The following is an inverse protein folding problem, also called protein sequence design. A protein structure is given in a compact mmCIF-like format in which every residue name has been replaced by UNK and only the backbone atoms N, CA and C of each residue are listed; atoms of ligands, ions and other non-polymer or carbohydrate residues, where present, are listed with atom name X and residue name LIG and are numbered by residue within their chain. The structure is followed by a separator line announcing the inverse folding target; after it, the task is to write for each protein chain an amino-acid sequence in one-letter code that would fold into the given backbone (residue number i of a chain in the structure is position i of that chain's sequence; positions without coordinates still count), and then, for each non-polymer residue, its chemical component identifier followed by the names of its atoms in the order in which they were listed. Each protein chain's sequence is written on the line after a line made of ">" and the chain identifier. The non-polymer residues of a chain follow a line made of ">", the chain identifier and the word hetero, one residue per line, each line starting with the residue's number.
data_IF_674881264526
#
_entry.id   IF_674881264526
#
_cell.length_a   1.000
_cell.length_b   1.000
_cell.length_c   1.000
_cell.angle_alpha   90.00
_cell.angle_beta   90.00
_cell.angle_gamma   90.00
#
_symmetry.space_group_name_H-M   'P 1'
#
loop_
_entity.id
_entity.type
_entity.pdbx_description
1 polymer ?
#
# COMPACT_ATOMS: atom_id res chain seq x y z
N UNK A 1 3.56 10.24 -21.03
CA UNK A 1 3.43 9.62 -19.79
C UNK A 1 2.52 9.58 -18.59
N UNK A 2 2.49 11.04 -18.80
CA UNK A 2 0.69 11.85 -17.44
C UNK A 2 -0.12 11.39 -17.91
N UNK A 3 -0.49 11.04 -18.98
CA UNK A 3 -1.45 10.55 -19.59
C UNK A 3 -2.14 8.50 -19.31
N UNK A 4 -1.12 8.40 -18.58
CA UNK A 4 -1.41 6.65 -18.50
C UNK A 4 -2.27 6.56 -16.66
N UNK A 5 -3.39 6.39 -16.58
CA UNK A 5 -4.37 5.90 -15.63
C UNK A 5 -4.46 4.72 -15.15
N UNK A 6 -4.16 4.11 -14.22
CA UNK A 6 -4.46 2.81 -13.75
C UNK A 6 -5.69 2.87 -12.97
N UNK A 7 -6.96 1.95 -13.09
CA UNK A 7 -7.96 1.49 -12.65
C UNK A 7 -8.08 0.45 -11.96
N UNK A 8 -8.59 0.46 -10.71
CA UNK A 8 -8.93 -0.68 -9.80
C UNK A 8 -9.64 -1.85 -10.12
N UNK A 9 -9.44 -2.86 -10.32
CA UNK A 9 -9.86 -3.89 -10.97
C UNK A 9 -10.08 -5.02 -9.97
N UNK A 10 -11.01 -5.69 -9.55
CA UNK A 10 -11.16 -7.45 -8.61
C UNK A 10 -11.59 -8.50 -9.94
N UNK A 11 -10.78 -9.74 -9.61
CA UNK A 11 -11.29 -10.71 -10.07
C UNK A 11 -11.41 -11.88 -8.98
N UNK A 12 -12.57 -12.68 -9.03
CA UNK A 12 -12.95 -13.70 -8.19
C UNK A 12 -12.36 -14.70 -8.69
N UNK A 13 -11.41 -15.34 -7.74
CA UNK A 13 -11.08 -16.75 -7.85
C UNK A 13 -12.10 -18.05 -7.24
N UNK A 14 -12.16 -19.01 -7.71
CA UNK A 14 -12.89 -20.79 -7.89
C UNK A 14 -11.80 -21.34 -7.11
N UNK A 15 -11.70 -21.29 -5.85
CA UNK A 15 -11.47 -22.58 -5.23
C UNK A 15 -11.37 -23.82 -5.65
N UNK A 16 -12.28 -24.20 -5.98
CA UNK A 16 -13.01 -25.45 -6.62
C UNK A 16 -12.74 -26.22 -8.11
N UNK A 17 -12.72 -24.81 -8.74
CA UNK A 17 -12.37 -25.18 -10.34
C UNK A 17 -10.72 -24.77 -10.42
N UNK A 18 -10.33 -24.46 -9.45
CA UNK A 18 -8.97 -23.36 -9.31
C UNK A 18 -9.00 -22.37 -10.64
N UNK A 19 -10.31 -21.60 -11.01
CA UNK A 19 -10.40 -20.84 -12.15
C UNK A 19 -10.45 -19.37 -11.36
N UNK A 20 -10.39 -18.32 -12.37
CA UNK A 20 -10.68 -17.03 -12.01
C UNK A 20 -11.88 -16.64 -12.94
N UNK A 21 -12.67 -16.14 -12.85
CA UNK A 21 -13.68 -15.04 -12.83
C UNK A 21 -13.38 -14.16 -13.81
N UNK A 22 -14.38 -13.29 -14.84
CA UNK A 22 -14.26 -12.18 -15.61
C UNK A 22 -13.76 -10.97 -14.89
N UNK A 23 -12.80 -10.20 -15.14
CA UNK A 23 -12.46 -9.19 -14.34
C UNK A 23 -13.51 -7.81 -14.41
N UNK A 24 -13.92 -6.86 -13.42
CA UNK A 24 -14.75 -6.31 -13.01
C UNK A 24 -14.13 -5.33 -12.53
N UNK A 25 -14.54 -3.49 -12.93
CA UNK A 25 -14.19 -2.38 -12.44
C UNK A 25 -14.23 -2.17 -11.06
N UNK A 26 -13.82 -1.96 -9.97
CA UNK A 26 -14.04 -1.48 -8.72
C UNK A 26 -14.12 -0.23 -8.52
N UNK A 27 -12.90 0.49 -9.11
CA UNK A 27 -12.98 1.84 -9.09
C UNK A 27 -12.33 2.51 -10.61
N UNK A 28 -13.21 3.22 -11.30
CA UNK A 28 -12.50 3.30 -13.01
C UNK A 28 -11.82 4.94 -12.79
N UNK A 29 -10.68 5.08 -12.46
CA UNK A 29 -9.01 5.88 -12.68
C UNK A 29 -9.80 6.54 -14.20
N UNK A 30 -9.86 6.49 -14.94
CA UNK A 30 -10.24 7.55 -16.17
C UNK A 30 -11.65 8.74 -15.99
N UNK A 31 -12.51 7.99 -15.38
CA UNK A 31 -13.69 8.88 -14.98
C UNK A 31 -13.41 9.94 -13.45
N UNK A 32 -12.53 9.68 -13.17
CA UNK A 32 -12.07 10.36 -11.90
C UNK A 32 -10.76 11.25 -12.69
N UNK A 33 -10.30 11.49 -13.44
CA UNK A 33 -9.02 11.70 -13.93
C UNK A 33 -7.97 11.82 -13.37
N UNK A 34 -7.60 10.59 -12.68
CA UNK A 34 -6.60 9.74 -11.46
C UNK A 34 -6.05 8.79 -12.07
N UNK A 35 -4.91 8.25 -11.61
CA UNK A 35 -4.37 7.08 -11.63
C UNK A 35 -4.60 6.46 -9.63
N UNK A 36 -4.45 4.94 -9.79
CA UNK A 36 -4.65 3.98 -8.90
C UNK A 36 -3.48 3.12 -9.18
N UNK A 37 -3.29 2.66 -7.22
CA UNK A 37 -2.11 1.72 -7.01
C UNK A 37 -2.11 1.52 -5.77
N UNK A 38 -1.25 0.51 -5.61
CA UNK A 38 -1.55 -0.19 -4.31
C UNK A 38 -2.46 -0.56 -3.47
N UNK A 39 -3.29 -1.32 -4.05
CA UNK A 39 -4.59 -1.33 -3.44
C UNK A 39 -4.45 -2.85 -2.26
N UNK A 40 -5.08 -2.26 -0.65
CA UNK A 40 -5.00 -3.34 0.12
C UNK A 40 -6.36 -3.55 0.79
N UNK A 41 -6.87 -4.73 0.65
CA UNK A 41 -7.93 -5.32 1.31
C UNK A 41 -7.69 -5.19 2.71
N UNK A 42 -8.91 -4.84 3.41
CA UNK A 42 -8.92 -4.88 5.09
C UNK A 42 -9.23 -6.27 5.24
N UNK A 43 -8.53 -6.83 6.62
CA UNK A 43 -9.05 -8.56 7.11
C UNK A 43 -10.48 -8.89 7.23
N UNK A 44 -11.08 -7.88 7.12
CA UNK A 44 -12.91 -7.69 7.19
C UNK A 44 -13.27 -7.79 5.78
N UNK A 45 -12.44 -7.80 4.95
CA UNK A 45 -12.76 -7.76 3.67
C UNK A 45 -13.46 -6.63 3.71
N UNK A 46 -13.90 -5.44 4.20
CA UNK A 46 -15.19 -4.80 3.80
C UNK A 46 -14.69 -3.50 3.08
N UNK A 47 -13.47 -3.05 2.84
CA UNK A 47 -12.73 -1.78 2.96
C UNK A 47 -11.42 -2.46 2.37
N UNK A 48 -11.38 -1.67 1.13
CA UNK A 48 -10.10 -1.77 -0.12
C UNK A 48 -9.19 -0.21 -0.01
N UNK A 49 -7.80 -0.28 0.98
CA UNK A 49 -7.38 1.05 1.21
C UNK A 49 -6.53 1.29 -0.52
N UNK A 50 -6.20 2.22 -1.17
CA UNK A 50 -5.48 2.69 -1.72
C UNK A 50 -5.29 3.96 -2.13
N UNK A 51 -3.79 4.34 -3.28
CA UNK A 51 -3.21 5.82 -3.56
C UNK A 51 -4.29 6.12 -4.41
N UNK A 52 -4.60 7.18 -4.32
CA UNK A 52 -4.47 7.94 -5.81
C UNK A 52 -3.77 9.01 -6.14
N UNK A 53 -3.22 9.30 -7.41
CA UNK A 53 -2.61 10.57 -7.81
C UNK A 53 -3.03 10.72 -9.60
N UNK A 54 -2.59 11.98 -9.86
CA UNK A 54 -2.59 12.46 -11.29
C UNK A 54 -2.33 11.77 -12.13
N UNK A 55 -1.85 10.49 -12.52
CA UNK A 55 -1.20 9.92 -13.54
C UNK A 55 -0.31 8.93 -12.71
N UNK A 56 -0.08 7.69 -13.51
CA UNK A 56 1.29 6.88 -14.02
C UNK A 56 1.15 6.07 -12.14
N UNK A 57 2.24 5.45 -11.89
CA UNK A 57 2.61 4.28 -10.69
C UNK A 57 3.58 4.97 -9.37
N UNK A 58 3.63 4.57 -9.06
CA UNK A 58 5.19 4.40 -7.56
C UNK A 58 4.84 6.26 -6.80
N UNK A 59 3.66 6.20 -6.37
CA UNK A 59 2.72 7.07 -6.08
C UNK A 59 3.32 8.00 -5.38
N UNK A 60 4.37 7.43 -4.25
CA UNK A 60 5.26 7.95 -3.15
C UNK A 60 6.12 9.02 -3.65
N UNK A 61 6.29 9.05 -5.31
CA UNK A 61 6.86 9.98 -5.54
C UNK A 61 5.76 11.66 -6.41
N UNK A 62 5.02 11.00 -6.19
CA UNK A 62 3.73 11.61 -6.82
C UNK A 62 3.85 13.01 -5.41
N UNK A 63 3.89 14.34 -5.33
CA UNK A 63 3.54 15.08 -4.45
C UNK A 63 1.86 15.10 -4.08
N UNK A 64 0.75 14.97 -4.54
CA UNK A 64 -0.57 15.14 -4.71
C UNK A 64 -1.10 13.66 -4.30
N UNK A 65 -0.14 12.52 -4.02
CA UNK A 65 -0.56 11.36 -3.47
C UNK A 65 -1.34 10.96 -2.42
N UNK A 66 -2.66 10.70 -2.69
CA UNK A 66 -3.39 10.70 -1.38
C UNK A 66 -4.17 8.92 -0.99
N UNK A 67 -4.06 8.77 -0.03
CA UNK A 67 -5.03 7.66 0.59
C UNK A 67 -6.39 7.76 0.28
N UNK A 68 -6.85 6.94 -0.19
CA UNK A 68 -8.27 6.67 -0.43
C UNK A 68 -8.85 5.44 0.17
N UNK A 69 -10.27 5.40 0.22
CA UNK A 69 -11.04 4.00 0.91
C UNK A 69 -12.00 3.69 -0.38
N UNK A 70 -12.59 2.42 0.30
CA UNK A 70 -13.44 2.18 -1.29
C UNK A 70 -14.28 0.91 0.13
N UNK A 71 -15.26 1.30 0.38
CA UNK A 71 -16.56 0.66 1.10
C UNK A 71 -16.65 -0.33 0.02
N UNK A 72 -16.59 -1.62 0.14
CA UNK A 72 -17.22 -2.61 -0.94
C UNK A 72 -18.53 -2.92 -0.10
N UNK A 73 -19.39 -2.64 0.66
CA UNK A 73 -20.87 -2.94 1.55
C UNK A 73 -21.72 -2.13 0.83
N UNK A 74 -21.27 -0.70 0.98
CA UNK A 74 -21.91 1.05 0.34
C UNK A 74 -21.48 1.00 -0.90
N UNK A 75 -20.01 0.57 -2.01
CA UNK A 75 -19.91 1.11 -3.26
C UNK A 75 -19.12 2.38 -3.34
N UNK A 76 -18.76 3.12 -1.84
CA UNK A 76 -18.59 4.55 -1.12
C UNK A 76 -17.14 4.69 -1.70
N UNK A 77 -16.19 5.69 -2.42
CA UNK A 77 -15.19 5.70 -2.54
C UNK A 77 -14.65 7.06 -1.87
N UNK A 78 -13.69 7.60 -1.04
CA UNK A 78 -13.85 8.52 -0.46
C UNK A 78 -12.49 8.82 0.29
N UNK A 79 -11.63 10.00 -0.03
CA UNK A 79 -10.42 10.31 0.61
C UNK A 79 -10.24 9.93 2.03
N UNK A 80 -9.51 9.68 2.68
CA UNK A 80 -8.75 9.31 3.72
C UNK A 80 -7.97 11.01 4.66
N UNK A 81 -8.67 11.65 3.94
CA UNK A 81 -8.55 12.98 4.69
C UNK A 81 -7.88 13.53 6.19
N UNK A 82 -8.23 12.78 7.07
CA UNK A 82 -7.35 13.06 8.58
C UNK A 82 -6.05 11.83 8.27
N UNK A 83 -6.32 11.29 7.95
CA UNK A 83 -4.50 10.74 7.62
C UNK A 83 -2.98 11.00 6.27
N UNK A 84 -4.54 12.03 5.35
CA UNK A 84 -3.23 12.82 4.41
C UNK A 84 -2.59 13.87 4.53
N UNK A 85 -1.75 14.54 3.98
CA UNK A 85 -1.21 15.61 4.02
C UNK A 85 -0.64 16.36 2.65
N UNK A 86 0.03 17.46 3.22
CA UNK A 86 0.55 18.04 1.49
C UNK A 86 1.02 17.48 0.53
N UNK A 87 2.05 15.98 0.97
CA UNK A 87 3.06 15.64 0.21
C UNK A 87 2.79 14.24 0.58
N UNK A 88 2.73 13.60 -0.34
CA UNK A 88 3.13 12.15 -0.83
C UNK A 88 2.73 11.44 0.17
N UNK A 89 1.50 10.07 0.35
CA UNK A 89 1.29 8.98 1.28
C UNK A 89 1.37 7.65 0.07
N UNK A 90 1.93 7.00 0.41
CA UNK A 90 1.63 5.68 -0.04
C UNK A 90 1.98 4.20 0.61
N UNK A 91 2.62 3.28 -0.01
CA UNK A 91 3.19 2.14 0.49
C UNK A 91 2.17 1.61 1.80
N UNK A 92 0.77 1.89 1.64
CA UNK A 92 0.24 1.76 2.49
C UNK A 92 -0.26 -0.11 3.30
N UNK A 93 -0.32 -0.23 4.40
CA UNK A 93 -0.99 -1.67 4.81
C UNK A 93 -2.16 -1.79 6.14
N UNK A 94 -2.34 -2.57 6.53
CA UNK A 94 -3.61 -2.69 7.66
C UNK A 94 -2.69 -3.68 8.34
N UNK A 95 -3.05 -3.08 9.77
CA UNK A 95 -2.88 -4.13 10.81
C UNK A 95 -4.12 -5.31 11.34
N UNK A 96 -3.44 -6.22 11.44
CA UNK A 96 -4.29 -7.73 11.17
C UNK A 96 -5.65 -7.40 12.23
N UNK A 97 -6.21 -6.78 12.92
CA UNK A 97 -7.10 -6.28 13.76
C UNK A 97 -8.02 -5.23 12.75
N UNK A 98 -7.26 -4.74 11.34
CA UNK A 98 -8.17 -3.63 10.91
C UNK A 98 -8.13 -2.30 11.22
N UNK A 99 -7.55 -2.35 12.66
CA UNK A 99 -7.54 -0.70 13.20
C UNK A 99 -6.77 0.04 13.17
N UNK A 100 -5.65 -0.53 12.16
CA UNK A 100 -4.11 0.46 12.28
C UNK A 100 -4.15 0.83 10.83
N UNK A 101 -3.61 1.62 10.39
CA UNK A 101 -3.04 1.72 9.14
C UNK A 101 -1.55 1.91 9.04
N UNK A 102 -0.36 1.81 8.69
CA UNK A 102 0.68 1.93 8.48
C UNK A 102 1.11 2.61 7.04
N UNK A 103 1.53 3.96 7.08
CA UNK A 103 1.86 4.38 5.55
C UNK A 103 3.30 4.79 5.22
N UNK A 104 4.04 4.62 4.65
CA UNK A 104 4.61 5.50 4.08
C UNK A 104 4.84 6.81 3.41
N UNK A 105 4.85 8.24 4.05
CA UNK A 105 4.84 9.61 3.61
C UNK A 105 6.15 10.40 3.69
N UNK A 106 6.23 11.67 2.58
CA UNK A 106 7.02 12.03 2.54
C UNK A 106 6.70 13.50 3.20
N UNK A 107 5.67 13.45 4.38
CA UNK A 107 5.09 14.65 4.89
C UNK A 107 6.08 15.71 5.49
N UNK A 108 7.36 15.20 6.18
CA UNK A 108 8.02 15.86 6.95
C UNK A 108 8.92 17.07 6.18
N UNK A 109 9.61 16.39 4.94
CA UNK A 109 10.85 16.59 4.41
C UNK A 109 10.34 17.02 2.40
N UNK A 110 9.26 16.15 2.08
CA UNK A 110 9.35 16.35 0.78
C UNK A 110 10.30 15.53 0.17
N UNK A 111 11.31 15.02 0.89
CA UNK A 111 12.99 14.19 0.37
C UNK A 111 12.71 12.72 0.65
N UNK A 112 12.86 12.70 1.89
CA UNK A 112 12.76 10.71 2.61
C UNK A 112 11.22 10.33 3.26
N UNK A 113 10.90 9.10 2.70
CA UNK A 113 9.61 9.01 3.18
C UNK A 113 9.89 8.51 4.56
N UNK A 114 8.88 8.41 5.69
CA UNK A 114 8.85 8.20 7.17
C UNK A 114 7.69 7.07 7.15
N UNK A 115 7.61 6.08 8.39
CA UNK A 115 6.59 5.53 8.53
C UNK A 115 6.06 6.39 9.56
N UNK A 116 4.10 6.51 9.16
CA UNK A 116 3.22 6.92 9.83
C UNK A 116 2.37 5.86 10.33
N UNK A 117 1.63 6.47 11.25
CA UNK A 117 0.41 5.37 11.82
C UNK A 117 -0.87 6.01 12.19
N UNK A 118 -2.01 5.21 11.31
CA UNK A 118 -3.09 6.09 11.97
C UNK A 118 -4.21 5.09 12.11
N UNK A 119 -4.92 5.60 13.29
CA UNK A 119 -6.13 4.84 13.48
C UNK A 119 -6.98 4.60 12.61
N UNK A 120 -7.94 3.82 12.21
CA UNK A 120 -9.02 3.86 11.44
C UNK A 120 -10.30 3.12 12.42
N UNK A 121 -11.24 3.49 12.50
CA UNK A 121 -12.29 2.88 13.28
C UNK A 121 -13.36 2.42 12.75
N UNK A 122 -14.17 1.71 13.55
CA UNK A 122 -15.28 0.86 13.27
C UNK A 122 -15.97 1.55 12.25
N UNK A 123 -16.71 2.65 12.15
CA UNK A 123 -17.15 3.04 11.38
C UNK A 123 -17.08 3.77 10.03
N UNK A 124 -15.56 2.91 10.07
CA UNK A 124 -14.81 3.21 8.87
C UNK A 124 -13.95 4.66 8.61
N UNK A 125 -13.79 5.36 9.25
CA UNK A 125 -13.07 6.80 9.11
C UNK A 125 -11.60 6.55 9.88
N UNK A 126 -10.38 7.58 9.03
CA UNK A 126 -9.12 7.53 9.55
C UNK A 126 -8.93 8.79 10.24
N UNK A 127 -7.91 8.53 10.78
CA UNK A 127 -7.63 9.39 12.29
C UNK A 127 -6.70 10.11 11.78
N UNK A 128 -6.07 11.48 12.05
CA UNK A 128 -4.79 12.06 12.29
C UNK A 128 -3.60 10.84 11.90
N UNK A 129 -3.22 10.81 11.17
CA UNK A 129 -1.81 9.75 10.96
C UNK A 129 -0.47 10.76 11.83
N UNK A 130 -0.07 10.01 12.35
CA UNK A 130 1.25 10.46 13.37
C UNK A 130 2.57 9.53 13.26
N UNK A 131 3.68 10.16 12.86
CA UNK A 131 4.93 9.55 12.95
C UNK A 131 5.60 8.28 14.00
N UNK A 132 5.56 7.50 13.72
CA UNK A 132 6.25 6.32 13.77
C UNK A 132 6.89 6.63 15.06
N UNK A 133 7.03 6.70 16.42
CA UNK A 133 7.80 6.97 17.62
C UNK A 133 9.00 5.73 17.42
N UNK A 134 10.48 6.38 17.41
CA UNK A 134 11.79 5.59 17.53
C UNK A 134 12.14 5.63 19.10
N UNK A 135 12.94 4.67 19.40
CA UNK A 135 13.83 4.82 20.62
C UNK A 135 14.55 6.20 20.44
N UNK A 136 14.63 6.62 19.72
CA UNK A 136 15.70 7.88 19.52
C UNK A 136 14.79 8.93 19.34
N UNK A 137 14.39 9.80 19.67
CA UNK A 137 13.12 10.28 18.76
C UNK A 137 14.01 11.81 17.93
N UNK A 138 15.30 11.79 17.78
CA UNK A 138 16.18 12.30 16.69
C UNK A 138 15.97 11.50 15.09
N UNK A 139 16.13 10.14 14.91
CA UNK A 139 16.45 8.97 14.65
C UNK A 139 15.83 9.21 13.03
N UNK A 140 14.54 9.88 12.82
CA UNK A 140 13.73 10.29 12.22
C UNK A 140 14.28 11.47 11.23
N UNK A 141 14.97 12.51 12.36
CA UNK A 141 15.63 13.56 11.34
C UNK A 141 17.35 13.01 10.88
N UNK A 142 17.56 12.51 11.49
CA UNK A 142 19.11 12.17 11.07
C UNK A 142 19.03 10.97 10.09
N UNK A 143 18.22 10.30 9.70
CA UNK A 143 18.13 9.27 8.77
C UNK A 143 17.81 9.64 7.37
N UNK A 144 19.26 9.83 6.47
CA UNK A 144 19.54 10.30 5.32
C UNK A 144 18.75 9.09 4.40
N UNK A 145 17.56 8.30 5.03
CA UNK A 145 17.30 6.76 4.09
C UNK A 145 15.52 6.95 4.03
N UNK A 146 15.18 6.76 2.70
CA UNK A 146 13.68 6.09 2.86
C UNK A 146 13.22 4.96 2.97
N UNK A 147 12.51 5.07 4.28
CA UNK A 147 11.59 3.81 4.35
C UNK A 147 10.25 3.75 2.93
N UNK A 148 10.38 1.87 3.08
CA UNK A 148 9.74 1.55 1.66
C UNK A 148 8.26 1.36 2.20
N UNK A 149 8.35 -0.19 1.44
CA UNK A 149 6.70 -0.59 2.14
C UNK A 149 6.57 -1.11 3.88
N UNK A 150 6.13 -0.41 4.84
CA UNK A 150 6.06 -0.62 6.16
C UNK A 150 5.15 -2.03 6.11
N UNK A 151 5.08 -2.76 6.71
CA UNK A 151 4.29 -4.20 7.26
C UNK A 151 4.22 -4.02 8.82
N UNK A 152 2.76 -3.97 9.16
CA UNK A 152 2.52 -4.25 10.49
C UNK A 152 1.92 -6.08 11.04
N UNK A 153 3.63 -6.86 11.81
CA UNK A 153 3.28 -7.89 11.56
C UNK A 153 3.00 -8.54 13.39
N UNK A 154 2.45 -9.78 13.65
CA UNK A 154 1.86 -10.30 14.88
C UNK A 154 2.80 -10.69 15.32
N UNK A 155 4.19 -10.68 15.29
CA UNK A 155 5.44 -11.41 15.84
C UNK A 155 6.33 -11.28 15.35
N UNK A 156 7.35 -11.26 16.05
CA UNK A 156 9.06 -10.79 15.33
C UNK A 156 9.10 -11.65 14.19
N UNK A 157 9.79 -10.68 13.08
CA UNK A 157 9.88 -11.36 11.98
C UNK A 157 11.46 -12.65 11.89
N UNK A 158 10.86 -13.73 11.90
CA UNK A 158 12.04 -15.02 12.19
C UNK A 158 13.53 -15.26 11.99
N UNK A 159 13.79 -14.45 11.05
CA UNK A 159 15.02 -14.10 10.05
C UNK A 159 15.56 -12.96 10.31
N UNK A 160 17.39 -13.17 10.39
CA UNK A 160 17.86 -11.76 10.48
C UNK A 160 18.18 -10.76 8.65
N UNK A 161 18.78 -9.99 9.24
CA UNK A 161 18.70 -9.09 7.57
C UNK A 161 20.14 -9.96 7.22
N UNK A 162 21.06 -10.65 7.41
CA UNK A 162 21.72 -11.02 7.11
C UNK A 162 21.12 -12.45 6.42
N UNK A 163 20.60 -13.62 7.25
CA UNK A 163 19.96 -14.31 6.37
C UNK A 163 19.19 -13.93 5.20
N UNK A 164 18.37 -13.41 5.15
CA UNK A 164 17.79 -12.67 3.75
C UNK A 164 18.68 -12.11 2.59
N UNK A 165 19.76 -11.35 3.25
CA UNK A 165 20.81 -10.92 2.52
C UNK A 165 21.71 -12.38 1.57
N UNK A 166 21.97 -13.42 2.58
CA UNK A 166 22.52 -14.88 1.88
C UNK A 166 21.55 -15.24 1.21
N UNK A 167 20.40 -15.12 1.38
CA UNK A 167 19.55 -16.33 0.57
C UNK A 167 19.30 -15.67 -0.90
N UNK A 168 19.43 -13.88 -0.77
CA UNK A 168 19.15 -13.56 -1.93
C UNK A 168 20.37 -13.85 -2.90
N UNK A 169 21.44 -14.04 -2.41
CA UNK A 169 23.18 -14.05 -3.12
C UNK A 169 23.63 -15.15 -3.33
N UNK A 170 22.59 -16.48 -2.75
CA UNK A 170 22.89 -17.67 -2.98
C UNK A 170 22.33 -18.40 -4.20
N UNK A 171 22.87 -17.97 -5.46
CA UNK A 171 23.25 -18.47 -7.05
C UNK A 171 22.82 -19.68 -7.28
N UNK A 172 23.02 -20.74 -5.86
CA UNK A 172 23.17 -21.97 -6.16
C UNK A 172 21.95 -22.39 -5.15
N UNK A 173 20.84 -21.72 -4.65
CA UNK A 173 19.78 -22.32 -4.09
C UNK A 173 18.34 -21.70 -4.98
N UNK A 174 19.16 -21.17 -6.04
CA UNK A 174 18.42 -20.54 -7.05
C UNK A 174 17.54 -21.38 -8.16
N UNK A 175 16.09 -21.47 -7.93
CA UNK A 175 15.33 -22.33 -8.44
C UNK A 175 14.85 -21.72 -10.09
N UNK A 176 15.36 -22.70 -11.16
CA UNK A 176 15.30 -22.12 -12.42
C UNK A 176 13.93 -22.51 -12.75
N UNK A 177 12.96 -21.23 -13.31
CA UNK A 177 12.01 -21.06 -13.77
C UNK A 177 11.51 -21.86 -14.96
N UNK A 178 11.06 -22.30 -16.09
CA UNK A 178 10.92 -22.51 -16.84
C UNK A 178 9.76 -22.19 -16.93
N UNK A 179 9.24 -21.44 -18.38
CA UNK A 179 7.60 -21.26 -19.11
C UNK A 179 7.34 -22.46 -20.08
N UNK A 180 6.19 -23.20 -19.53
CA UNK A 180 5.28 -23.29 -21.07
C UNK A 180 5.06 -22.52 -22.27
N UNK A 181 5.63 -22.59 -22.96
CA UNK A 181 4.74 -21.96 -24.54
C UNK A 181 3.44 -23.08 -24.59
N UNK A 182 2.56 -21.91 -24.51
CA UNK A 182 1.28 -22.50 -25.10
C UNK A 182 1.28 -22.17 -26.58
N UNK A 183 0.95 -23.63 -27.16
CA UNK A 183 0.73 -23.83 -28.56
C UNK A 183 -0.50 -23.01 -28.90
#
# INVERSE_FOLDING_TARGET
>A
YDSLHYSLRIIDFDEQTRGFYAPRTLVNADSLGTSIAVPRVSPDGRYVLFTMADYGQFHIWHKNADLYVKDLQTGEVRPLTPANSEYAASYHNWSSNGRWIVVASRREDNNYSRVFIAYFDKDGQAHKAFLLPQEDPEHNILLEKSYNVPELTKNAVPVTPEELKKAIYDDDAAQKVSYKKSN
#
